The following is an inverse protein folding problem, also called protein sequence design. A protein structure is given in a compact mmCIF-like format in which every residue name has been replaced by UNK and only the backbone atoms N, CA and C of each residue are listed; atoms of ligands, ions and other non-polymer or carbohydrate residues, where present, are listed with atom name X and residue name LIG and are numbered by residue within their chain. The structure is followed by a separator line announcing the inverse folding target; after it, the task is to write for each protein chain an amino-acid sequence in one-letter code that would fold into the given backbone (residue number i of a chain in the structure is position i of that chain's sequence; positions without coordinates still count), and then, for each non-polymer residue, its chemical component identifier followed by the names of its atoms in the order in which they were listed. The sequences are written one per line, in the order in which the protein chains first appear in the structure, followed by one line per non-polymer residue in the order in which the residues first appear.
data_IF_219937160548
#
_entry.id   IF_219937160548
#
_cell.length_a   1.000
_cell.length_b   1.000
_cell.length_c   1.000
_cell.angle_alpha   90.00
_cell.angle_beta   90.00
_cell.angle_gamma   90.00
#
_symmetry.space_group_name_H-M   'P 1'
#
loop_
_entity.id
_entity.type
_entity.pdbx_description
1 polymer ?
#
# COMPACT_ATOMS: atom_id res chain seq x y z
N UNK A 1 41.83 -30.32 13.33
CA UNK A 1 41.51 -28.55 14.46
C UNK A 1 40.40 -28.85 13.89
N UNK A 2 39.58 -28.83 15.36
CA UNK A 2 38.09 -28.27 15.12
C UNK A 2 38.09 -26.73 14.86
N UNK A 3 37.49 -26.27 13.63
CA UNK A 3 37.23 -24.89 13.82
C UNK A 3 36.13 -24.68 14.80
N UNK A 4 36.24 -23.94 15.76
CA UNK A 4 35.42 -23.33 16.71
C UNK A 4 34.23 -22.28 15.67
N UNK A 5 33.28 -23.24 15.90
CA UNK A 5 31.97 -22.49 15.29
C UNK A 5 31.79 -21.17 16.18
N UNK A 6 32.41 -19.88 15.91
CA UNK A 6 32.15 -18.63 16.12
C UNK A 6 30.54 -18.24 16.37
N UNK A 7 30.34 -18.33 17.67
CA UNK A 7 29.00 -17.86 17.94
C UNK A 7 28.72 -16.67 17.58
N UNK A 8 27.42 -16.39 16.53
CA UNK A 8 27.28 -14.76 15.46
C UNK A 8 26.56 -14.29 16.84
N UNK A 9 27.39 -13.13 16.76
CA UNK A 9 27.68 -12.00 17.61
C UNK A 9 26.17 -10.92 17.80
N UNK A 10 25.63 -10.85 19.10
CA UNK A 10 24.10 -10.30 19.43
C UNK A 10 24.44 -9.32 18.19
N UNK A 11 22.71 -9.22 17.69
CA UNK A 11 22.45 -7.85 17.30
C UNK A 11 22.56 -6.53 18.40
N UNK A 12 23.40 -5.99 17.73
CA UNK A 12 23.43 -4.68 18.14
C UNK A 12 23.22 -3.46 17.53
N UNK A 13 22.27 -2.55 17.82
CA UNK A 13 21.94 -1.68 17.44
C UNK A 13 22.52 -0.49 17.40
N UNK A 14 23.43 -0.25 17.98
CA UNK A 14 24.42 0.80 18.61
C UNK A 14 25.07 1.12 17.36
N UNK A 15 25.48 -0.15 16.27
CA UNK A 15 26.46 -0.81 15.15
C UNK A 15 26.04 -0.03 13.74
N UNK A 16 24.42 0.19 14.23
CA UNK A 16 23.54 -0.29 12.45
C UNK A 16 23.75 1.93 12.08
N UNK A 17 24.87 1.71 10.87
CA UNK A 17 24.77 3.41 10.21
C UNK A 17 24.22 3.14 8.95
N UNK A 18 23.97 2.19 7.82
CA UNK A 18 23.61 1.61 6.66
C UNK A 18 22.96 0.75 6.53
N UNK A 19 21.03 0.98 5.92
CA UNK A 19 20.49 0.11 6.24
C UNK A 19 19.87 -0.10 4.33
N UNK A 20 19.79 -1.38 4.18
CA UNK A 20 19.02 -1.72 3.10
C UNK A 20 17.86 -2.45 3.11
N UNK A 21 16.64 -1.89 2.85
CA UNK A 21 15.18 -2.25 2.73
C UNK A 21 14.83 -3.03 1.34
N UNK A 22 15.28 -4.17 0.84
CA UNK A 22 14.80 -4.68 0.10
C UNK A 22 12.86 -5.01 -0.13
N UNK A 23 12.04 -3.95 -1.13
CA UNK A 23 10.77 -4.28 -1.11
C UNK A 23 10.30 -3.76 -2.73
N UNK A 24 10.10 -4.96 -3.94
CA UNK A 24 10.08 -4.22 -5.35
C UNK A 24 8.26 -4.85 -5.63
N UNK A 25 7.38 -4.06 -5.06
CA UNK A 25 5.97 -3.97 -5.08
C UNK A 25 5.15 -2.88 -5.51
N UNK A 26 3.95 -3.29 -5.18
CA UNK A 26 3.02 -2.27 -5.61
C UNK A 26 2.36 -1.37 -4.47
N UNK A 27 1.78 -0.03 -4.61
CA UNK A 27 1.70 0.98 -3.61
C UNK A 27 1.19 0.15 -2.53
N UNK A 28 -0.17 -0.41 -2.54
CA UNK A 28 -0.19 -1.15 -1.03
C UNK A 28 0.25 -1.73 -0.43
N UNK A 29 0.92 -2.87 -0.77
CA UNK A 29 2.22 -3.56 -0.62
C UNK A 29 3.24 -2.75 0.42
N UNK A 30 3.38 -1.67 -0.23
CA UNK A 30 4.20 -0.54 0.09
C UNK A 30 4.22 0.34 1.38
N UNK A 31 2.93 0.34 1.10
CA UNK A 31 2.28 1.14 2.79
C UNK A 31 2.09 0.13 3.80
N UNK A 32 2.21 -0.97 3.14
CA UNK A 32 1.85 -2.20 4.74
C UNK A 32 3.48 -2.33 5.07
N UNK A 33 4.39 -2.20 4.56
CA UNK A 33 5.86 -2.20 5.46
C UNK A 33 6.15 -0.59 6.33
N UNK A 34 5.03 0.47 5.88
CA UNK A 34 5.22 1.65 6.41
C UNK A 34 5.59 1.51 8.41
N UNK A 35 4.81 1.13 8.88
CA UNK A 35 4.74 0.64 10.66
C UNK A 35 5.81 -0.17 11.14
N UNK A 36 6.51 -0.77 9.87
CA UNK A 36 7.68 -1.51 9.94
C UNK A 36 9.18 -0.54 10.13
N UNK A 37 8.88 0.40 9.21
CA UNK A 37 9.83 1.06 8.87
C UNK A 37 9.73 2.02 9.64
N UNK A 38 8.57 2.82 10.28
CA UNK A 38 8.37 3.31 11.24
C UNK A 38 8.98 3.30 12.44
N UNK A 39 9.21 1.72 13.15
CA UNK A 39 9.88 1.46 14.08
C UNK A 39 11.14 1.34 14.16
N UNK A 40 12.10 0.94 12.89
CA UNK A 40 12.97 0.83 12.19
C UNK A 40 13.66 2.07 12.38
N UNK A 41 12.99 3.04 11.86
CA UNK A 41 13.64 4.47 11.78
C UNK A 41 13.56 5.09 13.66
N UNK A 42 12.97 4.80 14.24
CA UNK A 42 12.70 5.17 15.45
C UNK A 42 13.70 4.74 16.39
N UNK A 43 14.40 3.58 16.07
CA UNK A 43 15.63 2.67 16.86
C UNK A 43 16.79 3.06 16.51
N UNK A 44 16.70 3.31 15.37
CA UNK A 44 17.69 3.87 14.41
C UNK A 44 17.78 5.21 13.35
N UNK A 45 17.80 6.13 14.53
CA UNK A 45 17.15 7.18 14.03
C UNK A 45 18.70 8.35 12.75
N UNK A 46 19.57 7.83 13.50
CA UNK A 46 20.88 8.48 12.29
C UNK A 46 21.16 7.25 11.56
N UNK A 47 20.69 6.13 10.77
CA UNK A 47 21.07 5.42 9.86
C UNK A 47 20.68 6.01 8.63
N UNK A 48 21.01 5.47 7.64
CA UNK A 48 20.94 5.88 6.20
C UNK A 48 20.27 4.64 5.77
N UNK A 49 18.85 4.82 5.27
CA UNK A 49 17.74 3.78 4.80
C UNK A 49 18.06 3.68 3.37
N UNK A 50 18.69 3.13 2.98
CA UNK A 50 17.86 2.71 1.32
C UNK A 50 16.77 1.88 1.32
N UNK A 51 16.28 2.06 0.05
CA UNK A 51 14.88 1.95 -0.56
C UNK A 51 15.74 0.67 -1.64
N UNK A 52 15.27 -0.74 -1.66
CA UNK A 52 15.69 -1.38 -2.82
C UNK A 52 14.20 -2.08 -3.74
N UNK A 53 14.22 -1.22 -4.99
CA UNK A 53 12.73 -1.51 -5.21
C UNK A 53 12.57 -1.04 -7.06
N UNK A 54 11.45 -1.26 -7.38
CA UNK A 54 10.80 -0.91 -8.79
C UNK A 54 10.97 0.70 -8.96
N UNK A 55 11.51 0.89 -10.40
CA UNK A 55 11.33 2.34 -10.73
C UNK A 55 10.80 3.32 -10.04
N UNK A 56 8.97 3.18 -10.08
CA UNK A 56 8.16 3.69 -9.71
C UNK A 56 8.88 4.31 -8.00
N UNK A 57 8.75 3.47 -7.42
CA UNK A 57 9.51 3.64 -5.95
C UNK A 57 10.36 4.74 -5.37
N UNK A 58 11.05 4.99 -6.58
CA UNK A 58 11.76 6.52 -6.51
C UNK A 58 10.75 7.85 -5.83
N UNK A 59 9.65 7.74 -6.21
CA UNK A 59 8.71 8.76 -6.01
C UNK A 59 7.84 8.61 -4.53
N UNK A 60 7.99 6.99 -4.42
CA UNK A 60 7.83 6.70 -3.12
C UNK A 60 8.61 7.02 -1.96
N UNK A 61 10.03 7.16 -2.11
CA UNK A 61 11.34 7.19 -1.34
C UNK A 61 10.78 8.71 -1.36
N UNK A 62 10.60 9.92 -2.16
CA UNK A 62 10.62 11.19 -1.88
C UNK A 62 9.10 11.43 -1.00
N UNK A 63 8.59 10.89 -1.37
CA UNK A 63 6.78 10.87 -0.19
C UNK A 63 6.84 10.70 1.04
N UNK A 64 8.43 9.46 1.22
CA UNK A 64 8.43 8.75 2.66
C UNK A 64 9.93 9.33 3.07
N UNK A 65 10.25 10.66 2.69
CA UNK A 65 11.60 10.89 3.15
C UNK A 65 11.90 10.99 4.38
N UNK A 66 11.34 10.89 5.66
CA UNK A 66 11.00 11.05 6.79
C UNK A 66 11.62 9.70 7.60
N UNK A 67 11.50 9.00 6.39
CA UNK A 67 11.91 7.29 6.44
C UNK A 67 12.78 6.81 5.90
N UNK A 68 13.40 7.37 4.53
CA UNK A 68 14.13 6.47 3.95
C UNK A 68 14.79 7.83 3.42
N UNK A 69 16.13 7.56 3.39
CA UNK A 69 16.96 8.51 2.15
C UNK A 69 17.34 8.36 1.46
N UNK A 70 17.68 6.99 1.12
CA UNK A 70 17.92 6.99 -0.75
C UNK A 70 17.41 5.50 -1.74
N UNK A 71 17.48 5.45 -2.65
CA UNK A 71 16.74 4.59 -3.51
C UNK A 71 17.76 3.67 -4.47
N UNK A 72 17.87 2.15 -4.52
CA UNK A 72 18.32 1.65 -5.51
C UNK A 72 17.26 0.86 -6.64
N UNK A 73 17.44 1.42 -7.77
CA UNK A 73 16.58 0.47 -9.05
C UNK A 73 17.12 -1.36 -8.58
N UNK A 74 16.06 -1.92 -8.11
CA UNK A 74 15.85 -3.34 -8.19
C UNK A 74 15.78 -4.04 -9.64
N UNK A 75 16.53 -4.56 -10.24
CA UNK A 75 16.37 -4.78 -11.76
C UNK A 75 16.20 -5.92 -11.98
N UNK A 76 14.87 -6.88 -10.93
CA UNK A 76 14.50 -8.07 -11.35
C UNK A 76 15.37 -8.91 -10.76
N UNK A 77 14.55 -10.61 -10.81
CA UNK A 77 15.48 -11.51 -10.09
C UNK A 77 14.95 -12.80 -10.66
N UNK A 78 15.27 -13.41 -10.97
CA UNK A 78 14.65 -14.97 -11.53
C UNK A 78 14.11 -15.30 -10.20
N UNK A 79 12.39 -15.71 -10.73
CA UNK A 79 11.57 -16.92 -9.80
C UNK A 79 10.59 -15.27 -9.23
N UNK A 80 10.83 -13.77 -9.20
CA UNK A 80 9.97 -12.66 -8.57
C UNK A 80 9.12 -12.14 -10.27
N UNK A 81 8.24 -11.81 -10.22
CA UNK A 81 7.25 -11.79 -11.14
C UNK A 81 7.40 -10.00 -11.90
N UNK A 82 7.48 -9.53 -10.63
CA UNK A 82 7.52 -7.61 -10.62
C UNK A 82 8.25 -6.84 -11.76
N UNK A 83 9.23 -7.92 -12.00
CA UNK A 83 10.10 -7.14 -13.17
C UNK A 83 10.71 -8.21 -14.05
N UNK A 84 10.77 -7.82 -15.59
CA UNK A 84 11.30 -8.65 -16.33
C UNK A 84 13.33 -8.75 -15.87
N UNK A 85 13.69 -10.01 -15.88
CA UNK A 85 14.74 -10.27 -15.75
C UNK A 85 15.84 -9.86 -16.93
N UNK A 86 16.75 -9.06 -16.28
CA UNK A 86 17.83 -8.51 -17.55
C UNK A 86 19.43 -9.36 -16.97
N UNK A 87 19.45 -10.14 -17.27
CA UNK A 87 20.96 -10.94 -16.70
C UNK A 87 22.31 -10.27 -16.46
N UNK A 88 22.51 -9.39 -17.67
CA UNK A 88 23.70 -8.42 -17.12
C UNK A 88 23.71 -7.05 -16.31
N UNK A 89 22.22 -6.96 -15.95
CA UNK A 89 22.01 -6.20 -14.68
C UNK A 89 22.31 -6.96 -12.90
N UNK A 90 21.95 -7.66 -13.10
CA UNK A 90 22.03 -8.69 -11.89
C UNK A 90 23.63 -8.38 -11.19
N UNK A 91 24.51 -9.14 -12.07
CA UNK A 91 26.17 -8.80 -11.61
C UNK A 91 26.54 -7.96 -11.25
N UNK A 92 26.18 -6.18 -11.79
CA UNK A 92 26.15 -5.22 -11.56
C UNK A 92 25.87 -4.78 -10.54
N UNK A 93 24.21 -5.18 -10.30
CA UNK A 93 23.35 -4.86 -8.89
C UNK A 93 24.11 -5.18 -7.89
N UNK A 94 24.73 -6.98 -8.14
CA UNK A 94 25.04 -7.43 -6.85
C UNK A 94 26.57 -6.50 -6.46
N UNK A 95 27.10 -6.41 -7.47
CA UNK A 95 28.63 -5.46 -7.15
C UNK A 95 27.77 -4.19 -6.93
N UNK A 96 27.05 -3.39 -6.72
CA UNK A 96 26.73 -2.06 -6.21
C UNK A 96 26.15 -2.60 -4.59
N UNK A 97 25.43 -3.64 -4.79
CA UNK A 97 25.10 -3.91 -2.95
C UNK A 97 25.79 -4.01 -2.33
N UNK A 98 27.23 -4.57 -2.83
CA UNK A 98 28.74 -5.32 -1.58
C UNK A 98 29.18 -3.85 -1.53
N UNK A 99 29.32 -2.98 -2.42
CA UNK A 99 29.64 -1.80 -2.20
C UNK A 99 28.83 -0.47 -1.41
N UNK A 100 27.72 -0.86 -1.33
CA UNK A 100 27.12 -0.31 -0.27
C UNK A 100 27.30 -0.58 1.40
N UNK A 101 27.86 -1.55 1.67
CA UNK A 101 28.94 -1.84 2.79
C UNK A 101 27.44 -1.92 4.11
N UNK A 102 26.49 -2.45 4.03
CA UNK A 102 25.24 -2.58 4.69
C UNK A 102 25.73 -3.35 5.83
N UNK A 103 25.02 -2.13 7.03
CA UNK A 103 25.44 -3.26 8.38
C UNK A 103 24.08 -3.98 8.14
N UNK A 104 22.86 -3.56 8.00
CA UNK A 104 21.79 -4.36 8.27
C UNK A 104 20.81 -4.54 6.56
N UNK A 105 20.48 -5.90 6.49
CA UNK A 105 19.64 -5.99 5.02
C UNK A 105 18.11 -6.12 5.38
N UNK A 106 17.24 -5.65 5.45
CA UNK A 106 15.56 -6.38 5.63
C UNK A 106 15.71 -6.88 4.17
N UNK A 107 15.18 -7.86 4.24
CA UNK A 107 14.25 -8.90 3.44
C UNK A 107 12.39 -8.70 3.54
N UNK A 108 12.16 -7.79 2.80
CA UNK A 108 10.73 -7.20 2.83
C UNK A 108 9.76 -7.81 1.98
N UNK A 109 10.41 -8.79 0.38
CA UNK A 109 10.06 -9.05 -0.42
C UNK A 109 9.39 -10.67 -0.36
N UNK A 110 7.70 -10.64 -0.58
CA UNK A 110 7.40 -11.94 -0.46
C UNK A 110 7.64 -12.48 1.16
N UNK A 111 7.64 -14.06 0.63
CA UNK A 111 7.88 -14.84 1.64
C UNK A 111 9.19 -14.87 2.13
N UNK A 112 9.94 -14.74 1.45
CA UNK A 112 11.63 -14.92 1.68
C UNK A 112 12.30 -16.47 0.88
N UNK A 113 11.17 -17.47 0.45
CA UNK A 113 11.89 -18.55 -0.15
C UNK A 113 12.88 -17.88 -1.19
N UNK A 114 12.89 -16.90 -2.12
CA UNK A 114 13.87 -16.56 -2.79
C UNK A 114 14.07 -15.91 -2.75
N UNK A 115 14.46 -14.52 -1.99
CA UNK A 115 14.73 -13.35 -1.42
C UNK A 115 15.76 -13.04 -0.33
N UNK A 116 15.39 -14.67 0.61
CA UNK A 116 16.76 -14.77 1.62
C UNK A 116 17.88 -15.00 1.22
N UNK A 117 18.02 -15.67 0.12
CA UNK A 117 19.38 -15.91 -0.48
C UNK A 117 19.86 -14.96 -1.32
N UNK A 118 19.34 -14.14 -2.11
CA UNK A 118 19.09 -13.12 -2.65
C UNK A 118 20.28 -11.91 -1.77
N UNK A 119 19.33 -11.71 -0.46
CA UNK A 119 19.78 -10.59 0.40
C UNK A 119 20.90 -11.09 0.84
N UNK A 120 21.46 -12.23 0.78
CA UNK A 120 22.86 -12.85 1.22
C UNK A 120 23.94 -12.76 1.05
N UNK A 121 23.84 -12.63 -0.54
CA UNK A 121 24.40 -12.30 -1.59
C UNK A 121 25.40 -10.42 -1.50
N UNK A 122 24.32 -9.87 -0.56
CA UNK A 122 24.80 -8.20 -0.69
C UNK A 122 25.98 -8.09 0.67
N UNK A 123 26.21 -9.17 1.28
CA UNK A 123 27.63 -9.42 2.53
C UNK A 123 27.38 -8.30 3.13
N UNK A 124 26.09 -8.18 4.03
CA UNK A 124 25.37 -6.88 4.76
C UNK A 124 25.95 -7.92 6.08
N UNK A 125 26.30 -6.95 7.26
CA UNK A 125 26.46 -7.56 8.73
C UNK A 125 25.58 -8.66 9.12
N UNK A 126 24.37 -7.55 9.55
CA UNK A 126 23.05 -8.79 9.58
C UNK A 126 22.12 -8.61 8.58
N UNK A 127 21.82 -9.72 8.40
CA UNK A 127 19.88 -9.71 7.42
C UNK A 127 19.45 -10.51 8.12
N UNK A 128 17.90 -9.84 8.25
CA UNK A 128 16.89 -10.08 8.64
C UNK A 128 15.44 -10.25 8.02
N UNK A 129 14.26 -11.19 8.18
CA UNK A 129 13.30 -11.03 7.10
C UNK A 129 12.39 -12.26 7.55
N UNK A 130 11.51 -12.53 6.77
CA UNK A 130 10.40 -13.63 7.02
C UNK A 130 11.06 -14.92 5.87
N UNK A 131 10.28 -16.36 6.92
CA UNK A 131 10.20 -17.43 6.40
C UNK A 131 9.30 -18.12 6.08
N UNK A 132 8.97 -19.27 5.80
CA UNK A 132 8.43 -19.91 5.87
C UNK A 132 9.07 -21.23 6.74
N UNK A 133 7.86 -22.04 7.24
CA UNK A 133 7.85 -23.09 8.28
C UNK A 133 8.63 -23.91 7.44
N UNK A 134 10.61 -24.62 7.48
CA UNK A 134 11.01 -25.47 6.99
C UNK A 134 11.92 -24.77 5.64
N UNK A 135 11.94 -23.39 5.64
CA UNK A 135 12.28 -23.23 4.44
C UNK A 135 14.14 -22.98 4.79
N UNK A 136 15.28 -22.51 4.20
CA UNK A 136 16.22 -22.19 4.94
C UNK A 136 16.56 -21.35 5.43
N UNK A 137 16.66 -20.92 6.59
CA UNK A 137 17.46 -19.68 7.08
C UNK A 137 18.62 -19.42 7.56
N UNK A 138 19.29 -18.29 7.28
CA UNK A 138 20.56 -18.09 7.95
C UNK A 138 20.77 -18.11 9.63
N UNK A 139 19.83 -17.18 9.88
CA UNK A 139 19.78 -16.70 11.19
C UNK A 139 18.39 -17.30 12.02
N UNK A 140 18.09 -18.17 12.59
CA UNK A 140 16.72 -18.43 13.32
C UNK A 140 16.02 -17.25 13.98
N UNK A 141 16.78 -16.73 14.45
CA UNK A 141 16.63 -15.24 15.63
C UNK A 141 15.99 -14.26 14.92
N UNK A 142 16.60 -13.83 13.50
CA UNK A 142 16.29 -12.60 12.87
C UNK A 142 15.63 -12.91 11.52
N UNK A 143 14.81 -14.29 11.26
CA UNK A 143 14.35 -14.73 10.29
C UNK A 143 12.80 -15.22 11.15
N UNK A 144 12.23 -14.77 11.62
CA UNK A 144 10.88 -15.01 12.13
C UNK A 144 9.65 -15.75 11.60
N UNK A 145 9.25 -16.93 11.62
CA UNK A 145 8.07 -17.88 10.60
C UNK A 145 6.96 -17.23 10.29
N UNK A 146 6.73 -16.91 9.21
CA UNK A 146 5.86 -16.15 8.92
C UNK A 146 4.92 -17.03 7.84
N UNK A 147 3.38 -16.77 7.52
CA UNK A 147 2.57 -17.40 6.40
C UNK A 147 1.82 -16.97 5.55
N UNK A 148 1.35 -17.30 4.88
CA UNK A 148 0.31 -15.96 3.68
C UNK A 148 -1.15 -15.71 4.15
N UNK A 149 -1.35 -16.31 5.13
CA UNK A 149 -2.54 -16.27 5.69
C UNK A 149 -2.19 -14.79 6.78
N UNK A 150 -1.52 -14.61 7.31
CA UNK A 150 -1.34 -13.19 8.34
C UNK A 150 -1.26 -11.87 7.99
N UNK A 151 -1.66 -11.14 8.73
CA UNK A 151 -1.79 -9.64 8.17
C UNK A 151 -0.84 -9.07 7.75
N UNK A 152 -0.92 -8.48 6.71
CA UNK A 152 0.59 -8.16 5.87
C UNK A 152 1.66 -7.11 6.70
N UNK A 153 1.22 -6.42 7.33
CA UNK A 153 1.17 -5.29 8.45
C UNK A 153 1.67 -6.17 9.58
N UNK A 154 1.45 -7.12 10.27
CA UNK A 154 1.18 -7.86 11.16
C UNK A 154 2.66 -8.53 10.92
N UNK A 155 2.77 -9.16 9.63
CA UNK A 155 4.35 -9.93 9.75
C UNK A 155 5.29 -9.24 9.57
N UNK A 156 5.24 -8.11 8.67
CA UNK A 156 6.46 -7.22 9.01
C UNK A 156 6.79 -6.32 10.06
N UNK A 157 5.93 -6.19 11.01
CA UNK A 157 5.96 -5.87 12.17
C UNK A 157 6.86 -7.34 13.12
N UNK A 158 7.07 -8.50 13.04
CA UNK A 158 7.99 -9.77 13.48
C UNK A 158 9.09 -8.98 13.02
N UNK A 159 9.36 -8.58 11.63
CA UNK A 159 10.82 -8.46 12.12
C UNK A 159 11.73 -7.68 12.53
N UNK A 160 10.80 -6.56 13.32
CA UNK A 160 11.56 -5.31 13.76
C UNK A 160 11.62 -5.86 15.28
N UNK A 161 10.27 -6.98 15.79
CA UNK A 161 10.48 -7.61 17.27
C UNK A 161 10.99 -8.34 16.90
N UNK A 162 12.10 -9.10 16.04
CA UNK A 162 13.43 -10.05 16.06
C UNK A 162 14.56 -9.60 16.48
N UNK A 163 14.57 -8.18 15.97
CA UNK A 163 15.61 -7.07 16.09
C UNK A 163 15.18 -6.59 16.90
N UNK A 164 14.54 -6.19 18.29
CA UNK A 164 14.00 -6.21 19.33
C UNK A 164 14.00 -4.13 19.48
N UNK A 165 13.16 -3.86 18.15
CA UNK A 165 13.32 -2.85 17.78
C UNK A 165 11.65 -2.70 18.61
N UNK A 166 11.51 -1.44 19.36
CA UNK A 166 10.08 -1.24 20.16
C UNK A 166 9.26 -0.80 19.11
N UNK A 167 8.13 -1.22 19.07
CA UNK A 167 6.80 -1.16 17.81
C UNK A 167 6.21 0.34 18.15
N UNK A 168 5.68 0.90 17.01
CA UNK A 168 5.42 2.00 16.52
C UNK A 168 3.82 2.28 16.34
N UNK A 169 3.21 1.62 16.85
CA UNK A 169 1.74 1.24 16.03
C UNK A 169 1.46 0.53 14.98
N UNK A 170 0.39 0.29 14.29
CA UNK A 170 -0.03 -0.52 13.14
C UNK A 170 -0.64 0.51 11.79
N UNK A 171 -1.11 1.64 12.51
CA UNK A 171 -1.32 2.86 11.70
C UNK A 171 -0.64 2.86 10.17
N UNK A 172 -1.25 3.27 9.20
CA UNK A 172 -0.51 3.28 7.58
C UNK A 172 -0.31 4.79 7.27
N UNK A 173 0.40 5.49 7.00
CA UNK A 173 0.65 6.54 6.49
C UNK A 173 0.68 7.22 5.10
N UNK A 174 -0.29 8.01 4.93
CA UNK A 174 0.53 8.78 3.07
C UNK A 174 0.69 10.55 3.38
N UNK A 175 1.79 10.71 3.48
CA UNK A 175 1.68 11.64 3.24
C UNK A 175 1.51 12.58 1.91
N UNK A 176 1.18 13.44 1.84
CA UNK A 176 0.93 14.37 1.04
C UNK A 176 1.41 15.66 0.81
N UNK A 177 2.12 15.87 -0.39
CA UNK A 177 2.92 16.58 -0.89
C UNK A 177 2.46 18.04 -1.11
N UNK A 178 3.43 19.18 -0.78
CA UNK A 178 2.74 20.42 -1.26
C UNK A 178 2.21 21.20 -2.32
N UNK A 179 3.00 20.05 -3.25
CA UNK A 179 2.82 20.77 -4.62
C UNK A 179 0.87 20.08 -4.47
N UNK A 180 0.83 18.88 -4.08
CA UNK A 180 -0.59 17.97 -4.76
C UNK A 180 -1.64 18.52 -4.66
N UNK A 181 -1.37 19.73 -2.91
CA UNK A 181 -2.72 20.32 -2.13
C UNK A 181 -2.83 21.53 -3.47
N UNK A 182 -1.90 21.94 -4.04
CA UNK A 182 -2.27 23.56 -5.11
C UNK A 182 -2.52 22.61 -6.51
N UNK A 183 -2.30 21.62 -6.88
CA UNK A 183 -3.20 20.69 -7.87
C UNK A 183 -4.34 20.44 -7.47
N UNK A 184 -4.47 19.82 -6.70
CA UNK A 184 -5.83 19.66 -5.95
C UNK A 184 -7.21 20.49 -6.13
N UNK A 185 -6.41 21.54 -5.48
CA UNK A 185 -7.73 23.15 -5.09
C UNK A 185 -7.82 23.27 -7.15
N UNK A 186 -6.62 23.63 -8.12
CA UNK A 186 -7.24 23.35 -9.53
C UNK A 186 -8.25 22.79 -10.04
N UNK A 187 -8.22 21.28 -9.63
CA UNK A 187 -8.85 20.38 -9.90
C UNK A 187 -9.84 20.29 -9.52
N UNK A 188 -10.43 20.57 -8.08
CA UNK A 188 -11.45 20.47 -7.12
C UNK A 188 -12.37 21.70 -8.15
N UNK A 189 -11.34 23.11 -8.77
CA UNK A 189 -12.34 23.81 -8.76
C UNK A 189 -13.12 23.70 -10.02
N UNK A 190 -11.98 22.90 -10.99
CA UNK A 190 -12.92 22.93 -12.28
C UNK A 190 -13.73 21.51 -12.53
N UNK A 191 -13.62 20.84 -11.56
CA UNK A 191 -14.70 19.64 -11.84
C UNK A 191 -15.78 20.28 -10.73
N UNK A 192 -16.14 20.99 -10.11
CA UNK A 192 -17.03 21.53 -9.13
C UNK A 192 -17.27 20.72 -7.67
N UNK A 193 -16.06 19.74 -7.15
CA UNK A 193 -15.99 18.98 -5.85
C UNK A 193 -15.96 19.79 -4.92
N UNK A 194 -17.04 19.77 -4.32
CA UNK A 194 -17.36 20.23 -2.94
C UNK A 194 -17.11 19.37 -2.02
N UNK A 195 -16.16 19.68 -0.85
CA UNK A 195 -16.09 18.00 0.39
C UNK A 195 -16.98 17.72 0.73
N UNK A 196 -17.32 16.65 0.77
CA UNK A 196 -18.39 15.67 0.99
C UNK A 196 -19.92 15.44 0.66
N UNK A 197 -19.47 16.23 -0.55
CA UNK A 197 -20.73 16.19 -1.66
C UNK A 197 -20.95 15.21 -2.95
N UNK A 198 -19.29 14.39 -2.30
CA UNK A 198 -19.39 13.34 -3.62
C UNK A 198 -18.67 11.81 -3.22
N UNK A 199 -19.13 10.95 -4.31
CA UNK A 199 -18.63 9.73 -3.73
C UNK A 199 -17.77 9.28 -4.86
N UNK A 200 -16.41 8.62 -4.03
CA UNK A 200 -15.35 8.04 -4.83
C UNK A 200 -15.56 6.88 -5.12
N UNK A 201 -16.01 6.62 -6.56
CA UNK A 201 -16.33 4.85 -6.82
C UNK A 201 -14.72 4.33 -7.87
N UNK A 202 -13.85 3.46 -7.26
CA UNK A 202 -12.89 3.32 -7.88
C UNK A 202 -12.97 1.40 -8.51
N UNK A 203 -13.54 1.36 -9.31
CA UNK A 203 -14.14 -0.31 -9.83
C UNK A 203 -12.54 -0.93 -10.46
N UNK A 204 -11.69 -0.81 -10.50
CA UNK A 204 -10.47 -0.90 -11.17
C UNK A 204 -9.63 -1.77 -10.08
N UNK A 205 -9.02 -2.64 -10.65
CA UNK A 205 -7.74 -3.42 -9.82
C UNK A 205 -6.84 -4.02 -10.64
N UNK A 206 -5.69 -4.09 -10.29
CA UNK A 206 -4.71 -4.64 -11.47
C UNK A 206 -4.65 -5.81 -11.98
N UNK A 207 -5.44 -6.72 -10.93
CA UNK A 207 -5.69 -8.43 -11.50
C UNK A 207 -7.08 -8.16 -11.77
N UNK A 208 -7.40 -8.44 -12.97
CA UNK A 208 -8.93 -8.48 -13.67
C UNK A 208 -9.77 -9.42 -12.56
N UNK A 209 -9.43 -10.40 -11.82
CA UNK A 209 -10.06 -11.27 -11.40
C UNK A 209 -10.50 -11.03 -9.65
N UNK A 210 -9.96 -10.02 -9.96
CA UNK A 210 -10.66 -9.33 -8.35
C UNK A 210 -11.32 -7.72 -8.33
N UNK A 211 -11.75 -7.73 -9.96
CA UNK A 211 -12.69 -6.45 -9.91
C UNK A 211 -13.90 -7.24 -9.70
N UNK A 212 -14.52 -6.30 -9.42
CA UNK A 212 -16.55 -6.67 -9.02
C UNK A 212 -17.23 -6.19 -10.17
N UNK A 213 -18.23 -6.38 -10.74
CA UNK A 213 -18.62 -6.09 -11.92
C UNK A 213 -18.95 -4.49 -11.85
N UNK A 214 -19.31 -4.05 -13.63
CA UNK A 214 -19.39 -2.46 -13.38
C UNK A 214 -20.84 -2.26 -12.48
N UNK A 215 -21.79 -3.44 -13.30
CA UNK A 215 -23.12 -3.31 -13.28
C UNK A 215 -23.63 -3.12 -11.57
N UNK A 216 -22.73 -3.63 -10.79
CA UNK A 216 -22.86 -3.74 -9.48
C UNK A 216 -22.73 -1.79 -8.69
N UNK A 217 -21.18 -1.92 -9.41
CA UNK A 217 -20.58 -0.16 -8.90
C UNK A 217 -21.90 1.08 -9.57
N UNK A 218 -22.27 1.03 -10.37
CA UNK A 218 -23.78 1.39 -10.84
C UNK A 218 -24.80 1.21 -10.12
N UNK A 219 -25.10 0.28 -9.69
CA UNK A 219 -26.19 -0.46 -8.91
C UNK A 219 -26.49 0.74 -7.66
N UNK A 220 -24.75 0.38 -7.03
CA UNK A 220 -25.15 1.36 -5.74
C UNK A 220 -24.94 2.60 -6.04
N UNK A 221 -24.63 2.97 -7.10
CA UNK A 221 -24.28 4.39 -7.55
C UNK A 221 -25.94 5.29 -7.64
N UNK A 222 -26.77 4.19 -8.44
CA UNK A 222 -28.12 4.70 -8.68
C UNK A 222 -29.03 4.29 -7.38
N UNK A 223 -28.69 3.35 -6.70
CA UNK A 223 -29.51 3.42 -5.44
C UNK A 223 -29.48 4.52 -4.09
N UNK A 224 -28.06 5.17 -4.18
CA UNK A 224 -28.03 6.59 -3.06
C UNK A 224 -28.30 7.58 -3.97
N UNK A 225 -28.40 7.69 -5.19
CA UNK A 225 -28.00 9.15 -5.73
C UNK A 225 -28.86 10.35 -5.70
N UNK A 226 -30.61 9.82 -5.62
CA UNK A 226 -31.13 10.91 -4.65
C UNK A 226 -31.02 11.29 -3.80
N UNK A 227 -29.96 11.00 -2.88
CA UNK A 227 -29.34 12.14 -1.80
C UNK A 227 -28.52 13.46 -2.14
N UNK A 228 -28.48 13.51 -3.20
CA UNK A 228 -27.54 15.05 -4.01
C UNK A 228 -25.96 14.48 -3.78
N UNK A 229 -25.58 13.81 -3.94
CA UNK A 229 -24.11 13.74 -4.26
C UNK A 229 -23.88 12.84 -5.98
N UNK A 230 -22.47 13.77 -6.02
CA UNK A 230 -21.82 13.45 -7.42
C UNK A 230 -21.02 12.04 -7.28
N UNK A 231 -20.98 11.46 -8.56
CA UNK A 231 -20.31 10.21 -8.13
C UNK A 231 -19.13 10.23 -8.96
N UNK A 232 -17.98 10.16 -8.12
CA UNK A 232 -16.30 10.56 -9.10
C UNK A 232 -15.62 8.96 -9.45
N UNK A 233 -15.71 8.76 -10.80
CA UNK A 233 -14.97 7.81 -11.38
C UNK A 233 -13.69 7.74 -11.27
N UNK A 234 -12.76 6.94 -10.33
CA UNK A 234 -11.53 6.97 -10.37
C UNK A 234 -10.69 5.58 -10.83
N UNK A 235 -9.39 6.28 -11.52
CA UNK A 235 -8.83 4.42 -12.00
C UNK A 235 -7.57 5.50 -13.13
N UNK A 236 -6.82 4.20 -13.32
CA UNK A 236 -5.86 4.28 -14.32
C UNK A 236 -6.22 4.57 -15.50
N UNK A 237 -5.53 4.78 -16.53
CA UNK A 237 -5.80 4.64 -18.31
C UNK A 237 -5.88 3.27 -18.86
N UNK A 238 -5.10 2.19 -18.00
CA UNK A 238 -5.42 0.81 -18.80
C UNK A 238 -6.75 0.60 -18.12
N UNK A 239 -7.73 0.92 -17.09
CA UNK A 239 -8.70 0.93 -16.81
C UNK A 239 -9.51 1.88 -17.14
N UNK A 240 -9.74 2.92 -17.67
CA UNK A 240 -10.58 3.24 -18.96
C UNK A 240 -12.00 2.39 -19.14
N UNK A 241 -12.00 1.62 -19.97
CA UNK A 241 -12.92 0.36 -20.32
C UNK A 241 -13.87 0.08 -19.12
N UNK A 242 -13.57 -0.23 -17.69
CA UNK A 242 -14.36 -0.22 -16.73
C UNK A 242 -15.19 0.84 -16.60
N UNK A 243 -13.86 2.19 -16.32
CA UNK A 243 -14.63 3.38 -15.90
C UNK A 243 -16.30 3.96 -16.93
N UNK A 244 -15.87 4.04 -18.15
CA UNK A 244 -16.67 4.07 -19.28
C UNK A 244 -18.14 2.99 -18.84
N UNK A 245 -17.93 2.11 -18.64
CA UNK A 245 -18.88 0.90 -18.58
C UNK A 245 -19.79 1.20 -17.01
N UNK A 246 -19.15 1.96 -15.79
CA UNK A 246 -19.61 2.11 -14.66
C UNK A 246 -20.49 3.03 -15.21
N UNK A 247 -19.90 4.44 -15.83
CA UNK A 247 -20.35 5.69 -15.98
C UNK A 247 -21.66 5.76 -16.90
N UNK A 248 -21.74 4.83 -17.88
CA UNK A 248 -22.80 4.65 -18.91
C UNK A 248 -23.58 4.02 -18.29
N UNK A 249 -23.94 3.48 -16.79
CA UNK A 249 -24.89 3.13 -16.17
C UNK A 249 -25.44 3.67 -14.79
N UNK A 250 -24.54 4.74 -14.69
CA UNK A 250 -25.35 5.42 -13.39
C UNK A 250 -26.24 6.78 -14.24
N UNK A 251 -27.36 7.28 -13.35
CA UNK A 251 -28.50 7.82 -13.83
C UNK A 251 -28.22 9.38 -13.14
N UNK A 252 -27.11 9.40 -12.24
CA UNK A 252 -26.89 10.68 -11.79
C UNK A 252 -25.75 11.14 -12.79
N UNK A 253 -25.10 12.90 -11.92
CA UNK A 253 -24.33 13.37 -12.15
C UNK A 253 -22.77 12.83 -11.88
N UNK A 254 -22.26 12.06 -12.57
CA UNK A 254 -21.15 11.49 -12.72
C UNK A 254 -19.47 12.00 -13.27
N UNK A 255 -18.63 12.07 -12.94
CA UNK A 255 -17.02 12.36 -13.33
C UNK A 255 -16.39 11.65 -13.85
N UNK A 256 -15.91 10.97 -14.64
CA UNK A 256 -14.95 9.78 -14.86
C UNK A 256 -13.50 10.69 -15.04
N UNK A 257 -12.70 10.37 -14.42
CA UNK A 257 -11.40 11.96 -14.20
C UNK A 257 -10.28 11.02 -15.31
N UNK A 258 -10.48 9.72 -15.72
CA UNK A 258 -9.30 9.65 -16.97
C UNK A 258 -9.73 10.19 -17.85
N UNK A 259 -11.45 10.33 -18.35
CA UNK A 259 -12.08 11.09 -19.52
C UNK A 259 -11.56 12.73 -19.60
N UNK A 260 -11.92 12.73 -18.02
CA UNK A 260 -11.49 14.46 -18.28
C UNK A 260 -10.47 14.87 -17.95
N UNK A 261 -9.53 14.11 -17.34
CA UNK A 261 -7.66 14.72 -16.78
C UNK A 261 -6.93 13.98 -17.24
N UNK A 262 -7.37 12.99 -18.12
CA UNK A 262 -6.05 12.21 -19.01
C UNK A 262 -5.29 11.21 -17.64
N UNK A 263 -4.91 11.88 -16.77
CA UNK A 263 -3.44 11.41 -15.93
C UNK A 263 -4.13 11.98 -14.58
N UNK A 264 -3.38 11.35 -13.52
CA UNK A 264 -3.87 12.35 -12.20
C UNK A 264 -2.27 11.46 -11.11
N UNK A 265 -1.90 12.25 -10.61
CA UNK A 265 -0.68 11.61 -9.44
C UNK A 265 -1.33 11.17 -8.40
N UNK A 266 -0.78 10.17 -8.06
CA UNK A 266 -1.72 9.63 -6.95
C UNK A 266 -2.06 9.77 -5.76
N UNK A 267 -1.42 11.70 -5.43
CA UNK A 267 -1.44 12.36 -4.24
C UNK A 267 -2.63 13.17 -4.86
N UNK A 268 -2.95 13.69 -5.86
CA UNK A 268 -4.35 14.16 -5.78
C UNK A 268 -5.21 13.53 -6.16
N UNK A 269 -4.82 12.33 -6.88
CA UNK A 269 -6.13 11.29 -6.22
C UNK A 269 -6.31 10.99 -4.40
N UNK A 270 -5.84 10.92 -3.87
CA UNK A 270 -5.19 10.69 -2.53
C UNK A 270 -6.54 11.74 -2.01
N UNK A 271 -6.13 13.47 -2.54
CA UNK A 271 -6.98 14.00 -1.72
C UNK A 271 -8.82 14.23 -2.35
N UNK A 272 -8.47 14.11 -3.33
CA UNK A 272 -10.10 13.77 -4.33
C UNK A 272 -10.65 12.70 -3.30
N UNK A 273 -9.90 11.20 -3.19
CA UNK A 273 -10.98 9.99 -2.00
C UNK A 273 -10.80 11.34 -0.72
N UNK A 274 -10.33 11.74 -0.38
CA UNK A 274 -10.00 12.25 1.32
C UNK A 274 -10.81 13.01 1.13
N UNK A 275 -11.30 14.07 0.14
CA UNK A 275 -12.24 15.13 0.24
C UNK A 275 -13.97 14.77 -0.05
N UNK A 276 -14.08 13.05 -0.57
CA UNK A 276 -15.19 12.53 -0.36
C UNK A 276 -15.99 12.21 0.58
N UNK A 277 -17.04 12.33 0.58
CA UNK A 277 -17.95 11.53 1.37
C UNK A 277 -17.42 9.98 1.94
N UNK A 278 -17.59 9.29 0.80
CA UNK A 278 -17.34 8.09 1.09
C UNK A 278 -16.01 7.68 -0.56
N UNK A 279 -15.81 6.53 0.20
CA UNK A 279 -14.61 5.93 -1.09
C UNK A 279 -15.97 4.27 -1.27
N UNK A 280 -16.16 3.91 -2.33
CA UNK A 280 -16.28 3.01 -2.86
C UNK A 280 -14.91 1.87 -3.90
N UNK A 281 -15.03 0.84 -3.46
CA UNK A 281 -13.38 0.13 -4.03
C UNK A 281 -13.69 -1.38 -3.92
N UNK A 282 -12.74 -2.15 -5.15
CA UNK A 282 -12.02 -3.33 -4.38
C UNK A 282 -10.74 -3.37 -3.57
N UNK A 283 -10.95 -4.30 -3.53
CA UNK A 283 -9.68 -4.47 -2.30
C UNK A 283 -8.25 -3.99 -3.67
N UNK A 284 -7.49 -2.90 -3.18
CA UNK A 284 -6.53 -2.72 -4.25
C UNK A 284 -5.66 -1.47 -3.93
N UNK A 285 -4.42 -1.18 -4.45
CA UNK A 285 -3.97 -0.21 -3.74
C UNK A 285 -4.40 0.81 -3.24
N UNK A 286 -5.50 1.27 -3.47
CA UNK A 286 -6.45 2.87 -3.30
C UNK A 286 -6.66 2.89 -1.87
N UNK A 287 -7.32 0.96 -1.83
CA UNK A 287 -8.20 0.91 -0.18
C UNK A 287 -7.07 0.91 0.76
N UNK A 288 -6.04 0.99 0.96
CA UNK A 288 -4.60 1.05 1.90
C UNK A 288 -4.19 2.82 1.81
N UNK A 289 -4.39 3.68 0.70
CA UNK A 289 -4.89 4.81 0.89
C UNK A 289 -5.77 5.66 1.72
N UNK A 290 -6.79 4.88 1.64
CA UNK A 290 -7.70 4.98 2.08
C UNK A 290 -7.57 4.66 3.61
N UNK A 291 -7.26 3.50 3.89
CA UNK A 291 -6.79 3.22 5.92
C UNK A 291 -5.85 4.30 6.40
N UNK A 292 -4.54 4.70 5.14
CA UNK A 292 -3.64 5.82 5.69
C UNK A 292 -4.19 7.22 5.64
N UNK A 293 -5.24 7.40 5.58
CA UNK A 293 -5.68 9.11 5.09
C UNK A 293 -7.29 8.64 6.31
N UNK A 294 -7.04 8.18 6.75
CA UNK A 294 -8.72 7.95 7.69
C UNK A 294 -10.12 7.98 6.75
N UNK A 295 -10.00 8.09 5.34
CA UNK A 295 -11.15 8.05 4.26
C UNK A 295 -12.21 6.71 4.69
N UNK A 296 -13.23 7.16 4.96
CA UNK A 296 -14.51 5.98 4.94
C UNK A 296 -14.44 5.37 3.87
N UNK A 297 -14.61 4.39 3.64
CA UNK A 297 -14.74 3.47 2.77
C UNK A 297 -15.61 2.17 2.76
N UNK A 298 -15.79 1.92 1.82
CA UNK A 298 -16.59 0.04 1.44
C UNK A 298 -15.48 -0.27 0.71
N UNK A 299 -15.37 -1.65 1.15
CA UNK A 299 -14.12 -2.60 0.58
C UNK A 299 -14.16 -3.50 -0.15
N UNK A 300 -14.12 -4.12 -1.51
CA UNK A 300 -15.18 -5.32 -1.90
C UNK A 300 -13.82 -6.26 -2.21
N UNK A 301 -14.22 -7.23 -1.62
CA UNK A 301 -13.06 -8.93 -1.90
C UNK A 301 -13.46 -9.64 -2.77
N UNK A 302 -12.85 -10.33 -3.91
CA UNK A 302 -13.42 -11.31 -4.51
C UNK A 302 -12.41 -12.53 -3.59
N UNK A 303 -13.17 -13.50 -4.45
CA UNK A 303 -12.42 -14.72 -3.83
C UNK A 303 -11.47 -15.36 -4.22
N UNK A 304 -10.48 -14.07 -5.16
CA UNK A 304 -8.82 -13.77 -5.52
C UNK A 304 -7.92 -13.21 -4.29
N UNK A 305 -8.67 -12.86 -2.88
CA UNK A 305 -7.96 -11.79 -2.54
C UNK A 305 -8.68 -12.03 -0.71
N UNK A 306 -7.34 -12.07 -0.01
CA UNK A 306 -7.35 -12.85 1.07
C UNK A 306 -7.67 -11.60 2.35
N UNK A 307 -8.90 -11.62 2.92
CA UNK A 307 -9.17 -10.72 3.78
C UNK A 307 -8.57 -10.43 4.86
N UNK A 308 -8.15 -11.52 5.38
CA UNK A 308 -7.47 -11.69 6.14
C UNK A 308 -6.18 -10.81 6.43
N UNK A 309 -5.69 -11.14 4.98
CA UNK A 309 -4.17 -10.21 4.80
C UNK A 309 -4.08 -9.00 4.47
N UNK A 310 -5.28 -8.74 3.63
CA UNK A 310 -5.17 -7.28 3.25
C UNK A 310 -6.45 -6.68 3.75
N UNK A 311 -7.39 -6.55 4.57
CA UNK A 311 -8.26 -5.47 4.99
C UNK A 311 -7.74 -4.95 6.03
N UNK A 312 -8.08 -3.76 6.03
CA UNK A 312 -7.83 -2.17 7.15
C UNK A 312 -7.90 -2.98 8.05
N UNK A 313 -7.19 -2.90 9.15
CA UNK A 313 -6.97 -3.11 10.61
C UNK A 313 -8.46 -2.20 11.32
N UNK A 314 -8.40 -1.01 10.93
CA UNK A 314 -9.90 -0.30 11.12
C UNK A 314 -10.94 -0.42 11.08
N UNK A 315 -12.02 -1.49 11.36
CA UNK A 315 -13.02 -1.66 10.67
C UNK A 315 -14.06 -0.71 11.57
N UNK A 316 -13.94 0.55 11.72
CA UNK A 316 -14.83 1.44 12.18
C UNK A 316 -15.22 2.08 11.16
N UNK A 317 -13.97 2.67 10.34
CA UNK A 317 -14.08 3.66 9.34
C UNK A 317 -14.06 2.77 8.05
N UNK A 318 -13.44 1.33 8.18
CA UNK A 318 -13.50 0.66 6.42
C UNK A 318 -14.73 -0.90 6.76
N UNK A 319 -15.76 -0.80 6.43
CA UNK A 319 -16.93 -1.70 5.78
C UNK A 319 -16.07 -2.98 4.85
N UNK A 320 -15.65 -3.90 5.73
CA UNK A 320 -15.65 -5.12 4.06
C UNK A 320 -16.36 -5.71 3.68
N UNK A 321 -16.42 -6.04 2.78
CA UNK A 321 -17.54 -6.78 2.23
C UNK A 321 -16.46 -8.16 0.93
N UNK A 322 -16.72 -9.29 1.98
CA UNK A 322 -16.02 -10.24 1.60
C UNK A 322 -17.19 -11.49 0.19
N UNK A 323 -16.19 -11.71 -0.55
CA UNK A 323 -16.44 -12.72 -1.81
C UNK A 323 -18.50 -12.79 -1.53
N UNK A 324 -18.41 -14.04 -0.58
CA UNK A 324 -19.94 -14.68 -0.74
C UNK A 324 -20.77 -12.99 -0.29
N UNK A 325 -20.39 -12.36 0.28
CA UNK A 325 -21.12 -10.95 0.41
C UNK A 325 -21.43 -10.10 -0.78
N UNK A 326 -20.52 -10.14 -1.22
CA UNK A 326 -20.74 -9.32 -2.28
C UNK A 326 -21.38 -9.69 -3.99
N UNK A 327 -21.59 -10.80 -3.55
CA UNK A 327 -22.73 -11.53 -4.30
C UNK A 327 -24.19 -10.80 -4.55
N UNK A 328 -24.47 -10.33 -2.96
CA UNK A 328 -25.78 -9.62 -2.82
C UNK A 328 -25.45 -8.19 -3.00
N UNK A 329 -25.75 -7.46 -3.91
CA UNK A 329 -25.78 -6.25 -4.27
C UNK A 329 -26.60 -5.13 -2.83
N UNK A 330 -27.70 -5.86 -2.90
CA UNK A 330 -28.65 -4.95 -1.65
C UNK A 330 -27.68 -4.98 0.13
N UNK A 331 -26.94 -5.85 0.07
CA UNK A 331 -26.15 -5.90 1.03
C UNK A 331 -25.39 -4.37 1.52
N UNK A 332 -24.21 -4.72 -0.09
CA UNK A 332 -23.35 -3.42 -0.44
C UNK A 332 -24.31 -1.88 -0.18
N UNK A 333 -25.67 -2.12 -0.93
CA UNK A 333 -26.17 -0.89 -0.99
C UNK A 333 -26.56 -0.32 0.36
N UNK A 334 -27.00 -1.81 1.57
CA UNK A 334 -27.00 -1.34 3.15
C UNK A 334 -26.17 -0.88 3.84
N UNK A 335 -24.96 -1.27 3.64
CA UNK A 335 -23.68 -0.58 4.04
C UNK A 335 -23.14 0.33 3.78
N UNK A 336 -23.57 0.79 2.25
CA UNK A 336 -23.33 2.03 2.06
C UNK A 336 -24.21 3.00 2.61
N UNK A 337 -25.42 2.95 2.87
CA UNK A 337 -26.19 3.76 3.47
C UNK A 337 -25.97 4.02 4.98
N UNK A 338 -25.65 3.18 5.91
CA UNK A 338 -25.48 2.88 6.91
C UNK A 338 -24.31 3.98 7.43
N UNK A 339 -23.63 3.90 6.73
CA UNK A 339 -22.26 3.88 6.73
C UNK A 339 -21.85 5.41 6.67
N UNK A 340 -22.58 6.40 4.98
CA UNK A 340 -23.30 7.70 4.98
C UNK A 340 -24.36 7.84 6.19
N UNK A 341 -25.02 7.20 6.70
CA UNK A 341 -26.16 7.76 7.42
C UNK A 341 -25.34 8.27 8.88
N UNK A 342 -24.26 6.85 9.10
CA UNK A 342 -23.59 7.67 10.88
C UNK A 342 -22.64 8.88 10.87
N UNK A 343 -22.50 9.47 9.40
CA UNK A 343 -21.56 10.35 9.05
C UNK A 343 -22.24 11.76 9.36
N UNK A 344 -23.29 11.94 8.74
CA UNK A 344 -24.18 13.62 8.46
C UNK A 344 -23.94 13.85 9.82
N UNK A 345 -24.14 12.93 11.46
CA UNK A 345 -23.78 13.52 12.42
C UNK A 345 -23.11 14.23 12.83
N UNK A 346 -20.87 13.69 12.22
CA UNK A 346 -20.15 14.47 12.50
C UNK A 346 -19.06 15.33 11.46
N UNK A 347 -19.63 15.87 10.33
CA UNK A 347 -18.92 16.84 9.74
C UNK A 347 -18.53 18.28 10.23
N UNK A 348 -17.68 18.33 11.09
CA UNK A 348 -16.96 20.08 10.84
C UNK A 348 -17.21 20.29 10.25
N UNK A 349 -17.65 21.30 9.88
CA UNK A 349 -17.76 22.56 8.76
C UNK A 349 -16.15 22.48 8.57
N UNK A 350 -15.70 22.28 7.40
CA UNK A 350 -14.33 22.69 7.29
C UNK A 350 -13.98 24.57 6.99
N UNK A 351 -13.66 24.92 8.36
CA UNK A 351 -13.40 26.37 8.55
C UNK A 351 -12.41 26.53 7.51
N UNK A 352 -12.73 27.64 6.57
CA UNK A 352 -11.71 27.97 5.60
C UNK A 352 -10.37 28.86 6.08
N UNK A 353 -9.30 28.16 6.78
CA UNK A 353 -8.06 28.21 6.81
C UNK A 353 -7.39 27.63 5.85
N UNK A 354 -6.74 27.90 4.57
CA UNK A 354 -5.57 27.88 4.17
C UNK A 354 -4.23 29.29 3.97
#
# INVERSE_FOLDING_TARGET
MKEQATTPAAFDRSTIHRIGIVRALYLGDMLCIIPAVRALRAACPNALITLIGLPWEKNFVERFQHYFDTFIEFPGWPGLPEQDVVPERIVAFLQEMQQQRFDLVLQMQGNGSITNSMCMLFNAQYTAGLRLAGDYTPDEKLFPISDDSEHEILRFLKITDALGMPQQGTTLEFPILSREYKNFANISERLDLQAGKYICIHPGARDPLRRWSPENFAAIANAIGGQGYTFVLTGSREEATILERVAARITYRVINIVDTLGHLDIGELALIMKSSALLISNDTGVSHVAAALDIPSIIIFSTYSKVERWAPLDTSLHRIVPADKAMDVQYVIRNVTELLSSRTATFPEFSKSF
#
